data_IF_900007421808
#
_entry.id   IF_900007421808
#
_cell.length_a   1.000
_cell.length_b   1.000
_cell.length_c   1.000
_cell.angle_alpha   90.00
_cell.angle_beta   90.00
_cell.angle_gamma   90.00
#
_symmetry.space_group_name_H-M   'P 1'
#
loop_
_entity.id
_entity.type
_entity.pdbx_description
1 polymer ?
#
# COMPACT_ATOMS: atom_id res chain seq x y z
N UNK A 1 22.15 3.41 -2.99
CA UNK A 1 20.67 2.85 -4.16
C UNK A 1 21.76 1.78 -4.84
N UNK A 2 22.70 1.87 -5.22
CA UNK A 2 23.72 0.77 -5.68
C UNK A 2 24.11 -0.39 -5.13
N UNK A 3 24.14 -0.08 -3.62
CA UNK A 3 24.30 -1.05 -3.09
C UNK A 3 23.45 -2.06 -2.87
N UNK A 4 22.04 -1.45 -2.81
CA UNK A 4 21.00 -2.73 -2.89
C UNK A 4 20.70 -3.40 -3.99
N UNK A 5 21.06 -2.88 -5.16
CA UNK A 5 20.61 -3.19 -6.31
C UNK A 5 22.15 -4.52 -6.65
N UNK A 6 23.26 -4.67 -5.47
CA UNK A 6 24.02 -5.69 -5.81
C UNK A 6 23.40 -6.80 -4.39
N UNK A 7 23.26 -6.69 -3.70
CA UNK A 7 23.03 -7.24 -2.37
C UNK A 7 21.58 -7.83 -2.43
N UNK A 8 20.68 -7.38 -3.28
CA UNK A 8 19.29 -7.89 -3.45
C UNK A 8 19.17 -8.18 -4.86
N UNK A 9 19.78 -8.39 -5.52
CA UNK A 9 20.15 -8.71 -6.67
C UNK A 9 18.98 -9.71 -7.21
N UNK A 10 18.91 -10.93 -6.52
CA UNK A 10 17.77 -11.97 -7.20
C UNK A 10 16.48 -10.99 -6.95
N UNK A 11 16.02 -10.26 -5.62
CA UNK A 11 14.83 -9.99 -5.40
C UNK A 11 14.51 -8.49 -6.64
N UNK A 12 15.60 -7.85 -7.01
CA UNK A 12 15.63 -7.21 -8.36
C UNK A 12 15.15 -7.67 -9.26
N UNK A 13 15.33 -8.86 -9.40
CA UNK A 13 15.65 -9.29 -10.84
C UNK A 13 14.32 -10.59 -11.14
N UNK A 14 13.48 -10.56 -10.39
CA UNK A 14 13.00 -11.60 -9.77
C UNK A 14 11.57 -11.32 -10.92
N UNK A 15 11.15 -10.54 -11.54
CA UNK A 15 10.46 -10.09 -12.59
C UNK A 15 10.39 -11.41 -14.43
N UNK A 16 12.12 -11.72 -13.88
CA UNK A 16 12.25 -12.18 -14.91
C UNK A 16 12.55 -13.57 -14.78
N UNK A 17 11.82 -14.09 -13.14
CA UNK A 17 11.69 -15.06 -13.30
C UNK A 17 10.04 -15.81 -12.86
N UNK A 18 9.81 -15.01 -12.66
CA UNK A 18 8.34 -14.63 -11.88
C UNK A 18 7.49 -13.68 -12.65
N UNK A 19 6.36 -14.33 -13.22
CA UNK A 19 5.48 -13.77 -14.00
C UNK A 19 4.39 -12.40 -14.01
N UNK A 20 4.50 -13.26 -12.14
CA UNK A 20 3.15 -12.36 -11.04
C UNK A 20 3.70 -10.67 -10.71
N UNK A 21 5.56 -11.00 -10.90
CA UNK A 21 6.11 -9.32 -10.49
C UNK A 21 5.93 -9.05 -12.10
N UNK A 22 5.59 -7.33 -11.50
CA UNK A 22 5.75 -6.43 -12.49
C UNK A 22 7.77 -6.11 -12.42
N UNK A 23 8.00 -5.45 -14.03
CA UNK A 23 9.75 -5.33 -14.27
C UNK A 23 9.79 -3.90 -13.52
N UNK A 24 8.62 -2.97 -13.11
CA UNK A 24 8.71 -1.83 -12.16
C UNK A 24 7.99 -1.92 -10.85
N UNK A 25 8.62 -0.90 -10.01
CA UNK A 25 7.87 -0.81 -9.18
C UNK A 25 6.65 0.44 -8.93
N UNK A 26 5.98 0.65 -9.36
CA UNK A 26 5.49 1.89 -9.60
C UNK A 26 4.01 2.12 -9.12
N UNK A 27 3.47 0.93 -8.49
CA UNK A 27 1.80 0.97 -7.72
C UNK A 27 2.89 1.25 -6.39
N UNK A 28 4.03 0.76 -5.83
CA UNK A 28 4.80 1.13 -4.38
C UNK A 28 4.89 2.37 -4.38
N UNK A 29 5.27 2.84 -5.24
CA UNK A 29 5.90 4.16 -5.57
C UNK A 29 4.36 5.45 -5.45
N UNK A 30 3.36 4.70 -6.39
CA UNK A 30 1.94 5.70 -6.05
C UNK A 30 1.39 5.63 -5.04
N UNK A 31 1.60 4.34 -3.93
CA UNK A 31 1.24 4.13 -2.81
C UNK A 31 1.54 5.09 -2.03
N UNK A 32 2.99 5.13 -1.90
CA UNK A 32 3.80 6.14 -0.80
C UNK A 32 3.56 7.55 -1.19
N UNK A 33 3.46 8.29 -2.16
CA UNK A 33 3.59 9.46 -2.73
C UNK A 33 2.49 10.58 -2.66
N UNK A 34 1.34 9.87 -1.84
CA UNK A 34 0.58 10.96 -1.32
C UNK A 34 0.72 10.97 0.32
N UNK A 35 1.71 10.09 0.81
CA UNK A 35 2.52 10.58 2.50
C UNK A 35 3.44 11.34 1.77
N UNK A 36 4.36 11.37 0.84
CA UNK A 36 5.29 12.33 0.48
C UNK A 36 4.62 13.76 0.02
N UNK A 37 3.73 13.88 -0.74
CA UNK A 37 2.84 14.97 -0.74
C UNK A 37 2.27 16.22 0.35
N UNK A 38 1.56 15.18 1.39
CA UNK A 38 1.03 15.40 2.67
C UNK A 38 2.47 15.91 3.41
N UNK A 39 3.17 15.52 3.29
CA UNK A 39 4.92 16.11 3.81
C UNK A 39 5.13 17.65 3.30
N UNK A 40 5.32 17.22 1.97
CA UNK A 40 5.48 18.55 1.21
C UNK A 40 4.85 19.94 1.59
N UNK A 41 3.72 19.73 1.68
CA UNK A 41 2.73 21.24 1.84
C UNK A 41 2.79 21.42 2.86
N UNK A 42 2.75 22.98 3.34
CA UNK A 42 2.57 24.04 4.78
C UNK A 42 1.36 22.87 5.87
N UNK A 43 1.62 23.10 7.08
CA UNK A 43 0.36 22.52 8.06
C UNK A 43 1.01 20.94 7.86
N UNK A 44 1.52 20.21 6.70
CA UNK A 44 2.25 19.02 6.99
C UNK A 44 1.01 17.93 8.10
N UNK A 45 1.85 16.90 8.42
CA UNK A 45 1.30 15.96 9.75
C UNK A 45 1.59 17.04 11.25
N UNK A 46 0.55 17.24 11.72
CA UNK A 46 0.37 17.41 12.95
C UNK A 46 0.91 16.76 13.91
N UNK A 47 0.74 15.67 13.73
CA UNK A 47 1.76 15.02 15.14
C UNK A 47 1.66 13.46 14.23
N UNK A 48 2.44 12.89 14.75
CA UNK A 48 3.07 11.39 14.23
C UNK A 48 1.76 10.47 14.24
N UNK A 49 0.57 10.70 15.12
CA UNK A 49 -0.72 10.17 15.33
C UNK A 49 -1.26 9.88 14.06
N UNK A 50 -1.64 11.25 13.47
CA UNK A 50 -2.12 12.10 12.42
C UNK A 50 -1.55 11.27 11.53
N UNK A 51 -0.20 10.47 11.35
CA UNK A 51 0.30 9.98 10.09
C UNK A 51 0.10 8.61 10.14
N UNK A 52 0.07 8.32 11.28
CA UNK A 52 -0.80 7.09 11.31
C UNK A 52 -1.85 6.56 10.73
N UNK A 53 -3.10 7.35 11.57
CA UNK A 53 -4.54 7.20 10.91
C UNK A 53 -4.46 7.42 9.04
N UNK A 54 -3.41 8.76 8.75
CA UNK A 54 -3.41 8.74 7.40
C UNK A 54 -3.23 7.22 6.60
N UNK A 55 -1.58 6.98 7.41
CA UNK A 55 -1.34 5.46 6.72
C UNK A 55 -2.46 4.19 6.94
N UNK A 56 -3.20 4.01 7.67
CA UNK A 56 -4.47 3.21 7.44
C UNK A 56 -5.19 3.49 7.34
N UNK A 57 -6.04 4.45 6.52
CA UNK A 57 -6.80 4.19 6.03
C UNK A 57 -6.30 4.46 3.85
N UNK A 58 -4.97 5.40 3.62
CA UNK A 58 -4.78 4.68 2.48
C UNK A 58 -4.08 3.58 2.29
N UNK A 59 -3.72 2.67 3.20
CA UNK A 59 -3.49 1.36 3.15
C UNK A 59 -4.54 0.42 3.20
N UNK A 60 -5.77 0.63 3.99
CA UNK A 60 -6.90 -0.09 3.90
C UNK A 60 -7.27 0.12 2.28
N UNK A 61 -7.46 1.35 1.81
CA UNK A 61 -7.99 1.92 0.02
C UNK A 61 -6.89 0.82 -0.81
N UNK A 62 -5.52 1.16 -0.47
CA UNK A 62 -4.66 0.12 -1.77
C UNK A 62 -4.89 -1.15 -1.34
N UNK A 63 -5.03 -1.78 -0.15
CA UNK A 63 -5.34 -2.86 -0.45
C UNK A 63 -6.76 -3.71 -1.11
N UNK A 64 -7.76 -2.58 -0.53
CA UNK A 64 -9.17 -3.10 -1.81
C UNK A 64 -8.50 -3.09 -3.28
N UNK A 65 -7.83 -1.91 -3.57
CA UNK A 65 -7.70 -2.12 -4.87
C UNK A 65 -6.91 -2.86 -5.34
N UNK A 66 -6.10 -3.86 -4.74
CA UNK A 66 -4.88 -4.57 -5.15
C UNK A 66 -5.52 -6.00 -5.23
N UNK A 67 -7.24 -6.34 -4.54
CA UNK A 67 -7.73 -7.12 -4.79
C UNK A 67 -8.92 -7.17 -5.18
N UNK A 68 -8.90 -5.91 -6.11
CA UNK A 68 -10.14 -5.75 -7.61
C UNK A 68 -11.43 -5.53 -6.55
N UNK A 69 -10.92 -4.87 -5.25
CA UNK A 69 -12.72 -5.00 -4.79
C UNK A 69 -13.31 -3.17 -4.65
N UNK A 70 -14.59 -3.26 -4.54
CA UNK A 70 -14.82 -1.70 -4.92
C UNK A 70 -14.65 -1.13 -3.53
N UNK A 71 -13.91 0.29 -3.83
CA UNK A 71 -13.49 1.19 -2.67
C UNK A 71 -14.91 1.49 -1.63
N UNK A 72 -15.52 1.99 -1.98
CA UNK A 72 -16.62 2.64 -1.60
C UNK A 72 -17.33 1.73 -0.86
N UNK A 73 -17.88 0.74 -1.22
CA UNK A 73 -18.25 -0.63 -0.92
C UNK A 73 -17.43 -0.93 0.50
N UNK A 74 -16.39 -0.90 0.46
CA UNK A 74 -15.53 -1.01 1.48
C UNK A 74 -15.46 -0.07 2.32
N UNK A 75 -15.01 0.86 2.05
CA UNK A 75 -15.31 2.60 2.92
C UNK A 75 -16.49 2.03 4.03
N UNK A 76 -17.57 1.85 3.56
CA UNK A 76 -18.74 1.94 3.75
C UNK A 76 -19.33 0.47 5.32
N UNK A 77 -18.28 -0.47 4.86
CA UNK A 77 -18.08 -1.57 5.13
C UNK A 77 -17.58 -1.80 6.85
N UNK A 78 -16.66 -0.74 6.66
CA UNK A 78 -16.15 0.17 8.26
C UNK A 78 -16.84 0.21 9.22
N UNK A 79 -18.03 0.69 8.75
CA UNK A 79 -18.86 1.44 9.33
C UNK A 79 -19.88 0.50 10.49
N UNK A 80 -19.38 -0.64 10.03
CA UNK A 80 -20.15 -1.94 10.23
C UNK A 80 -19.20 -2.91 10.86
N UNK A 81 -19.73 -4.23 11.82
CA UNK A 81 -18.89 -4.83 12.56
C UNK A 81 -17.65 -5.86 11.60
N UNK A 82 -18.00 -5.77 10.40
CA UNK A 82 -17.66 -6.79 9.43
C UNK A 82 -17.13 -6.02 8.33
N UNK A 83 -15.55 -5.49 8.40
CA UNK A 83 -15.16 -4.79 7.40
C UNK A 83 -14.97 -5.94 6.16
N UNK A 84 -14.95 -5.23 4.71
CA UNK A 84 -14.47 -5.82 3.99
C UNK A 84 -12.87 -5.71 3.97
N UNK A 85 -12.68 -6.94 3.93
CA UNK A 85 -10.94 -7.27 3.65
C UNK A 85 -10.99 -8.62 2.81
N UNK A 86 -9.82 -8.54 1.66
CA UNK A 86 -9.74 -9.57 1.07
C UNK A 86 -9.62 -10.65 1.51
N UNK A 87 -9.38 -11.96 1.00
CA UNK A 87 -9.90 -13.62 1.44
C UNK A 87 -8.62 -14.01 2.04
N UNK A 88 -7.92 -13.10 1.20
CA UNK A 88 -6.18 -13.84 1.49
C UNK A 88 -5.66 -13.08 2.70
N UNK A 89 -6.41 -12.37 3.61
CA UNK A 89 -5.76 -11.90 5.10
C UNK A 89 -6.57 -12.88 5.86
N UNK A 90 -7.73 -12.77 5.66
CA UNK A 90 -8.76 -13.78 6.54
C UNK A 90 -8.31 -15.47 6.43
N UNK A 91 -7.23 -15.30 5.61
CA UNK A 91 -6.98 -17.35 5.63
C UNK A 91 -5.81 -17.16 7.06
N UNK A 92 -5.26 -15.92 6.79
CA UNK A 92 -3.81 -16.00 7.94
C UNK A 92 -4.05 -16.00 9.25
N UNK A 93 -5.19 -15.35 9.99
CA UNK A 93 -5.49 -15.65 11.08
C UNK A 93 -6.62 -17.13 11.32
#
# INVERSE_FOLDING_TARGET
MLDRLRDFKAEVLAFLTHSQIPFDNNQGERDIRMAKLKQKISGCFRSAEGGKIFARIRGYVSTLRKNSLNILEGIQSTFTPTPMLPNCILIAE
#
